data_IF_709615064085
#
_entry.id   IF_709615064085
#
_cell.length_a   1.000
_cell.length_b   1.000
_cell.length_c   1.000
_cell.angle_alpha   90.00
_cell.angle_beta   90.00
_cell.angle_gamma   90.00
#
_symmetry.space_group_name_H-M   'P 1'
#
loop_
_entity.id
_entity.type
_entity.pdbx_description
1 polymer ?
#
# COMPACT_ATOMS: atom_id res chain seq x y z
N UNK A 1 -9.08 -22.51 -11.84
CA UNK A 1 -9.35 -21.43 -10.77
C UNK A 1 -9.91 -20.37 -11.94
N UNK A 2 -10.66 -19.87 -11.24
CA UNK A 2 -11.91 -18.83 -11.95
C UNK A 2 -11.48 -17.62 -11.92
N UNK A 3 -11.23 -17.08 -12.84
CA UNK A 3 -10.47 -15.44 -13.15
C UNK A 3 -11.19 -14.37 -12.16
N UNK A 4 -11.16 -13.95 -11.08
CA UNK A 4 -12.04 -13.02 -10.47
C UNK A 4 -12.03 -11.73 -11.59
N UNK A 5 -13.16 -11.62 -10.97
CA UNK A 5 -13.91 -10.40 -12.05
C UNK A 5 -13.21 -9.06 -11.70
N UNK A 6 -12.67 -8.32 -12.63
CA UNK A 6 -11.78 -7.37 -12.11
C UNK A 6 -13.31 -6.33 -12.02
N UNK A 7 -12.52 -5.11 -11.02
CA UNK A 7 -13.34 -4.57 -10.45
C UNK A 7 -13.05 -2.82 -10.80
N UNK A 8 -12.40 -2.53 -11.94
CA UNK A 8 -11.88 -1.64 -12.48
C UNK A 8 -12.82 -0.83 -12.90
N UNK A 9 -13.76 -1.06 -13.42
CA UNK A 9 -15.46 0.11 -13.78
C UNK A 9 -16.15 0.42 -12.44
N UNK A 10 -15.97 -0.29 -11.36
CA UNK A 10 -16.48 -0.23 -10.06
C UNK A 10 -16.87 1.33 -9.22
N UNK A 11 -18.61 1.70 -9.30
CA UNK A 11 -18.52 2.70 -9.16
C UNK A 11 -18.01 3.18 -7.27
N UNK A 12 -17.27 2.36 -6.65
CA UNK A 12 -16.49 2.21 -5.21
C UNK A 12 -15.18 2.59 -5.37
N UNK A 13 -14.66 3.71 -4.90
CA UNK A 13 -13.26 3.70 -4.70
C UNK A 13 -12.65 2.79 -3.95
N UNK A 14 -13.16 2.03 -3.11
CA UNK A 14 -12.25 0.92 -2.57
C UNK A 14 -12.03 -0.24 -2.90
N UNK A 15 -13.12 -0.76 -3.58
CA UNK A 15 -13.52 -1.85 -4.48
C UNK A 15 -12.11 -1.78 -5.89
N UNK A 16 -11.93 -0.81 -6.51
CA UNK A 16 -10.73 -0.33 -7.83
C UNK A 16 -9.57 -0.11 -7.03
N UNK A 17 -8.96 0.41 -5.94
CA UNK A 17 -8.15 0.50 -5.47
C UNK A 17 -7.72 -1.12 -4.93
N UNK A 18 -8.56 -2.26 -4.15
CA UNK A 18 -7.98 -3.44 -3.91
C UNK A 18 -8.04 -4.08 -5.14
N UNK A 19 -8.31 -3.86 -6.59
CA UNK A 19 -8.14 -4.55 -7.72
C UNK A 19 -6.88 -4.28 -7.77
N UNK A 20 -6.10 -3.63 -7.53
CA UNK A 20 -4.53 -3.37 -7.99
C UNK A 20 -4.12 -3.38 -6.75
N UNK A 21 -4.12 -3.53 -5.48
CA UNK A 21 -3.07 -3.36 -4.43
C UNK A 21 -3.98 -4.46 -3.15
N UNK A 22 -5.09 -4.71 -3.58
CA UNK A 22 -5.55 -5.97 -2.79
C UNK A 22 -5.48 -6.99 -1.87
N UNK A 23 -4.20 -7.65 -2.78
CA UNK A 23 -3.54 -8.90 -2.50
C UNK A 23 -2.25 -8.29 -1.52
N UNK A 24 -1.95 -9.58 -0.99
CA UNK A 24 -0.65 -9.52 0.07
C UNK A 24 0.48 -9.14 -0.39
N UNK A 25 0.95 -9.73 -1.51
CA UNK A 25 1.99 -9.61 -2.62
C UNK A 25 2.56 -8.39 -3.11
N UNK A 26 1.18 -7.72 -3.95
CA UNK A 26 1.02 -6.29 -4.03
C UNK A 26 1.67 -5.10 -2.81
N UNK A 27 0.63 -5.40 -1.87
CA UNK A 27 0.78 -4.62 -0.40
C UNK A 27 2.22 -4.40 0.31
N UNK A 28 2.59 -5.98 -0.06
CA UNK A 28 4.22 -6.15 0.88
C UNK A 28 5.19 -5.45 -0.87
N UNK A 29 5.09 -5.46 -1.59
CA UNK A 29 6.32 -5.08 -2.69
C UNK A 29 6.30 -3.60 -2.41
N UNK A 30 4.61 -3.40 -2.26
CA UNK A 30 4.81 -1.35 -2.10
C UNK A 30 5.31 -1.21 -0.97
N UNK A 31 5.15 -1.40 0.13
CA UNK A 31 5.92 -1.41 1.37
C UNK A 31 7.39 -1.52 1.34
N UNK A 32 7.98 -2.33 0.48
CA UNK A 32 9.74 -2.81 0.10
C UNK A 32 10.17 -1.88 -0.30
N UNK A 33 9.51 -1.45 -1.62
CA UNK A 33 9.66 0.36 -2.38
C UNK A 33 9.59 0.90 -1.46
N UNK A 34 8.96 1.64 -0.68
CA UNK A 34 9.29 2.46 0.39
C UNK A 34 10.65 2.24 1.37
N UNK A 35 10.52 1.09 1.94
CA UNK A 35 12.31 0.81 2.45
C UNK A 35 13.27 0.62 1.57
N UNK A 36 13.50 1.33 0.33
CA UNK A 36 14.20 1.57 -0.49
C UNK A 36 14.79 0.33 -1.52
N UNK A 37 13.88 -0.45 -1.72
CA UNK A 37 13.97 -1.95 -2.56
C UNK A 37 13.55 -1.35 -3.80
N UNK A 38 14.58 -1.56 -4.92
CA UNK A 38 14.00 -1.68 -6.05
C UNK A 38 14.45 -2.64 -7.56
N UNK A 39 15.40 -3.18 -6.94
CA UNK A 39 15.50 -4.58 -7.99
C UNK A 39 14.86 -5.83 -7.90
N UNK A 40 14.22 -6.57 -8.55
CA UNK A 40 14.00 -7.74 -8.49
C UNK A 40 13.93 -8.70 -7.54
N UNK A 41 15.68 -9.03 -7.64
CA UNK A 41 16.24 -9.52 -6.82
C UNK A 41 16.37 -9.53 -5.50
N UNK A 42 16.41 -8.02 -5.16
CA UNK A 42 15.64 -7.47 -3.79
C UNK A 42 14.73 -8.00 -3.28
N UNK A 43 13.66 -7.37 -4.31
CA UNK A 43 12.26 -7.94 -3.81
C UNK A 43 11.83 -9.62 -3.62
N UNK A 44 12.48 -10.15 -4.44
CA UNK A 44 12.83 -11.68 -4.53
C UNK A 44 13.38 -12.00 -3.10
N UNK A 45 13.87 -11.68 -2.25
CA UNK A 45 15.34 -12.24 -1.74
C UNK A 45 13.98 -11.61 0.24
N UNK A 46 13.66 -10.26 -0.10
CA UNK A 46 12.81 -10.10 0.98
C UNK A 46 12.24 -10.25 1.14
N UNK A 47 11.31 -10.83 0.14
CA UNK A 47 9.65 -11.28 0.16
C UNK A 47 9.71 -12.72 0.51
N UNK A 48 10.77 -13.45 0.19
CA UNK A 48 10.64 -14.83 -0.19
C UNK A 48 9.67 -15.69 -1.12
N UNK A 49 9.30 -14.88 -2.18
CA UNK A 49 8.26 -15.38 -2.91
C UNK A 49 8.61 -15.73 -4.26
N UNK A 50 7.85 -16.60 -4.69
CA UNK A 50 7.78 -17.46 -6.14
C UNK A 50 8.26 -16.10 -7.35
N UNK A 51 9.22 -16.52 -8.06
CA UNK A 51 9.99 -15.28 -9.09
C UNK A 51 8.71 -15.38 -10.20
N UNK A 52 8.03 -15.75 -10.64
CA UNK A 52 6.53 -15.89 -11.59
C UNK A 52 5.43 -14.91 -10.97
N UNK A 53 5.67 -15.54 -9.69
CA UNK A 53 4.25 -14.87 -8.20
C UNK A 53 4.71 -12.81 -8.85
N UNK A 54 6.18 -12.69 -8.10
CA UNK A 54 6.56 -11.12 -7.82
C UNK A 54 6.49 -10.42 -9.66
N UNK A 55 7.02 -11.26 -10.76
CA UNK A 55 7.10 -11.28 -12.37
C UNK A 55 5.83 -10.47 -12.22
N UNK A 56 4.66 -11.25 -12.59
CA UNK A 56 3.28 -11.10 -12.30
C UNK A 56 2.53 -9.80 -11.36
N UNK A 57 3.02 -9.73 -10.42
CA UNK A 57 2.55 -8.45 -9.51
C UNK A 57 3.77 -7.05 -9.62
N UNK A 58 4.64 -7.01 -10.10
CA UNK A 58 5.56 -6.34 -10.50
C UNK A 58 4.65 -5.30 -12.09
N UNK A 59 4.57 -6.60 -12.67
CA UNK A 59 3.92 -5.95 -13.93
C UNK A 59 2.59 -5.58 -13.68
N UNK A 60 1.89 -5.60 -13.29
CA UNK A 60 0.49 -5.33 -13.10
C UNK A 60 0.45 -3.85 -12.08
N UNK A 61 1.10 -4.09 -10.86
CA UNK A 61 1.45 -2.47 -10.56
C UNK A 61 2.32 -1.54 -11.16
N UNK A 62 3.23 -1.97 -12.99
CA UNK A 62 3.73 -1.21 -13.70
C UNK A 62 2.58 -0.16 -14.43
N UNK A 63 1.87 -1.84 -14.86
CA UNK A 63 0.74 -1.13 -15.77
C UNK A 63 -0.36 -0.54 -15.14
N UNK A 64 -0.66 -0.59 -13.85
CA UNK A 64 -1.36 0.45 -12.45
C UNK A 64 -0.85 1.84 -12.60
N UNK A 65 0.42 2.07 -12.99
CA UNK A 65 0.95 3.22 -12.51
C UNK A 65 1.18 3.35 -11.57
N UNK A 66 1.81 2.38 -10.63
CA UNK A 66 2.02 2.51 -9.47
C UNK A 66 3.61 2.17 -9.00
N UNK A 67 3.87 1.75 -9.90
CA UNK A 67 5.69 1.30 -10.15
C UNK A 67 6.17 2.22 -11.77
N UNK A 68 6.78 2.66 -11.75
CA UNK A 68 7.65 3.24 -13.25
C UNK A 68 8.98 2.17 -13.51
N UNK A 69 9.53 1.83 -14.71
CA UNK A 69 10.97 0.70 -14.93
C UNK A 69 11.68 1.99 -15.73
N UNK A 70 12.73 2.54 -14.50
CA UNK A 70 13.90 3.00 -14.80
C UNK A 70 15.37 2.18 -14.61
N UNK A 71 16.13 3.40 -15.68
CA UNK A 71 17.67 2.57 -15.42
C UNK A 71 18.22 2.64 -14.13
N UNK A 72 19.12 1.71 -13.69
CA UNK A 72 19.31 1.71 -12.45
C UNK A 72 20.42 2.64 -12.18
N UNK A 73 20.19 3.22 -10.80
CA UNK A 73 20.63 4.19 -10.14
C UNK A 73 22.19 4.13 -10.41
N UNK A 74 22.84 2.76 -10.14
CA UNK A 74 24.31 2.67 -9.98
C UNK A 74 25.13 2.48 -11.57
N UNK A 75 24.42 2.87 -12.61
CA UNK A 75 24.69 2.76 -13.78
C UNK A 75 24.81 1.88 -14.65
N UNK A 76 24.40 0.66 -13.94
CA UNK A 76 24.85 -0.72 -14.49
C UNK A 76 23.57 -0.93 -15.96
N UNK A 77 23.55 -1.49 -16.29
CA UNK A 77 22.56 -2.55 -17.47
C UNK A 77 21.54 -2.31 -16.54
N UNK A 78 20.84 -2.80 -15.74
CA UNK A 78 20.00 -3.35 -14.85
C UNK A 78 18.88 -2.43 -14.40
N UNK A 79 17.57 -2.91 -15.01
CA UNK A 79 16.69 -2.05 -14.56
C UNK A 79 15.89 -2.08 -13.19
N UNK A 80 15.44 -0.97 -12.76
CA UNK A 80 14.94 -0.88 -11.32
C UNK A 80 13.39 -0.59 -11.35
N UNK A 81 12.57 -0.92 -10.25
CA UNK A 81 11.27 -0.22 -10.04
C UNK A 81 11.03 1.01 -9.06
N UNK A 82 10.55 1.77 -9.09
CA UNK A 82 10.95 3.21 -8.82
C UNK A 82 9.44 3.86 -8.77
N UNK A 83 8.61 4.09 -6.88
CA UNK A 83 7.31 4.41 -7.22
C UNK A 83 7.14 5.70 -7.89
N UNK A 84 6.23 5.50 -8.51
CA UNK A 84 5.94 6.91 -9.56
C UNK A 84 4.77 7.94 -8.27
N UNK A 85 4.84 9.41 -8.56
CA UNK A 85 3.72 9.81 -8.05
C UNK A 85 2.40 9.11 -7.58
N UNK A 86 1.81 8.58 -8.22
CA UNK A 86 0.53 7.45 -7.60
C UNK A 86 1.39 6.35 -6.63
N UNK A 87 1.99 5.78 -7.00
CA UNK A 87 2.56 5.20 -5.76
C UNK A 87 2.79 4.91 -4.66
N UNK A 88 3.47 6.47 -4.76
CA UNK A 88 3.75 7.34 -3.46
C UNK A 88 2.72 7.70 -2.67
N UNK A 89 1.58 8.00 -3.21
CA UNK A 89 0.09 8.28 -2.71
C UNK A 89 -0.58 6.76 -1.57
N UNK A 90 0.24 5.76 -1.62
CA UNK A 90 0.03 4.59 -1.14
C UNK A 90 0.62 4.54 0.63
N UNK A 91 1.84 5.58 0.30
CA UNK A 91 2.25 5.41 2.00
C UNK A 91 1.67 5.86 2.99
N UNK A 92 0.23 6.37 3.62
CA UNK A 92 -0.39 6.38 4.49
C UNK A 92 -1.40 5.07 4.67
N UNK A 93 -1.46 4.56 3.35
CA UNK A 93 -2.29 3.10 3.80
C UNK A 93 -1.50 1.99 4.11
N UNK A 94 0.05 2.49 3.74
CA UNK A 94 0.88 1.13 4.85
C UNK A 94 1.30 1.49 5.51
N UNK A 95 0.80 2.55 6.24
CA UNK A 95 1.33 3.25 8.10
C UNK A 95 0.26 2.92 8.19
N UNK A 96 -0.99 3.28 7.61
CA UNK A 96 -2.12 2.54 8.71
C UNK A 96 -2.17 0.99 8.78
N UNK A 97 -2.08 0.37 7.70
CA UNK A 97 -2.33 -1.23 7.76
C UNK A 97 -1.14 -1.58 8.76
N UNK A 98 0.47 -0.62 8.93
CA UNK A 98 1.39 -1.23 10.36
C UNK A 98 0.71 -0.59 11.53
N UNK A 99 0.36 0.52 12.02
CA UNK A 99 -0.31 0.59 12.83
C UNK A 99 -1.93 0.12 13.24
N UNK A 100 -2.18 -0.61 11.99
CA UNK A 100 -3.59 -1.29 12.67
C UNK A 100 -3.61 -2.87 13.61
N UNK A 101 -1.64 -3.33 12.33
CA UNK A 101 -0.94 -4.40 12.92
C UNK A 101 -0.46 -4.55 13.98
N UNK A 102 0.20 -3.11 14.71
CA UNK A 102 0.77 -3.09 15.51
C UNK A 102 -0.04 -3.12 17.04
N UNK A 103 -1.48 -2.50 16.96
CA UNK A 103 -1.95 -2.68 17.98
C UNK A 103 -3.27 -3.75 18.31
N UNK A 104 -3.21 -4.52 17.16
CA UNK A 104 -4.37 -5.69 17.36
C UNK A 104 -2.98 -7.26 17.24
N UNK A 105 -2.12 -7.59 16.49
CA UNK A 105 -1.26 -8.73 16.44
C UNK A 105 -0.18 -8.65 16.71
N UNK A 106 -0.09 -8.51 17.89
CA UNK A 106 0.99 -8.34 19.03
C UNK A 106 1.38 -8.41 20.11
N UNK A 107 1.64 -9.48 20.56
CA UNK A 107 1.47 -9.52 22.11
C UNK A 107 2.17 -8.58 22.87
N UNK A 108 1.97 -8.14 24.19
CA UNK A 108 2.32 -7.26 24.86
C UNK A 108 4.09 -7.68 25.57
N UNK A 109 4.71 -6.18 24.91
CA UNK A 109 6.43 -6.88 24.51
C UNK A 109 6.47 -7.40 23.81
N UNK A 110 6.12 -7.88 22.60
CA UNK A 110 6.40 -9.09 21.52
C UNK A 110 7.49 -7.61 20.47
N UNK A 111 8.63 -7.97 20.17
CA UNK A 111 9.42 -6.91 19.52
C UNK A 111 8.63 -7.01 18.03
N UNK A 112 8.44 -5.78 17.39
CA UNK A 112 7.90 -5.49 16.06
C UNK A 112 9.20 -4.80 15.43
N UNK A 113 8.86 -4.11 14.31
CA UNK A 113 9.63 -3.14 13.57
C UNK A 113 8.67 -1.85 13.75
N UNK A 114 9.30 -0.64 14.04
CA UNK A 114 8.91 0.16 14.09
C UNK A 114 9.54 1.71 13.24
N UNK A 115 8.35 1.83 12.54
CA UNK A 115 8.46 3.10 11.82
C UNK A 115 8.78 4.52 12.27
N UNK A 116 10.18 5.15 12.24
CA UNK A 116 10.58 5.89 12.64
C UNK A 116 10.47 7.51 11.81
N UNK A 117 10.78 8.75 12.23
CA UNK A 117 11.27 9.86 11.88
C UNK A 117 12.84 9.76 11.33
N UNK A 118 12.86 9.55 9.89
CA UNK A 118 14.46 10.04 9.55
C UNK A 118 15.24 10.78 10.36
N UNK A 119 14.44 12.39 10.96
CA UNK A 119 15.34 12.83 11.34
C UNK A 119 15.59 12.96 13.23
N UNK A 120 14.83 12.49 13.51
CA UNK A 120 14.19 12.46 15.10
C UNK A 120 14.86 10.92 15.51
N UNK A 121 14.44 9.67 14.93
CA UNK A 121 14.40 8.48 14.97
C UNK A 121 13.24 8.35 16.03
N UNK A 122 12.25 9.38 16.29
CA UNK A 122 11.05 8.57 17.26
C UNK A 122 9.99 8.24 16.28
N UNK A 123 9.35 7.21 16.78
CA UNK A 123 8.07 6.76 16.27
C UNK A 123 6.81 7.83 15.45
N UNK A 124 6.67 7.54 14.91
CA UNK A 124 5.79 8.68 14.14
C UNK A 124 4.30 8.52 14.62
N UNK A 125 3.70 9.37 14.86
CA UNK A 125 2.33 9.39 15.20
C UNK A 125 1.15 8.76 14.96
N UNK A 126 0.63 7.98 15.59
CA UNK A 126 -0.58 7.76 15.11
C UNK A 126 -1.65 8.35 14.37
N UNK A 127 -1.76 7.92 12.90
CA UNK A 127 -2.61 8.37 12.21
C UNK A 127 -3.87 8.36 12.58
N UNK A 128 -5.01 9.16 12.38
CA UNK A 128 -6.53 9.43 13.01
C UNK A 128 -7.33 9.91 11.97
N UNK A 129 -8.04 9.96 11.87
CA UNK A 129 -9.46 10.59 11.42
C UNK A 129 -10.06 11.62 12.05
N UNK A 130 -10.22 12.91 11.53
CA UNK A 130 -10.61 13.98 12.47
C UNK A 130 -11.92 14.34 11.61
N UNK A 131 -12.87 15.00 12.10
CA UNK A 131 -13.69 16.19 11.68
C UNK A 131 -12.98 17.32 11.40
N UNK A 132 -13.43 17.76 10.59
CA UNK A 132 -12.75 19.69 10.17
C UNK A 132 -12.91 20.50 11.42
N UNK A 133 -13.65 20.04 12.62
CA UNK A 133 -13.31 20.96 13.90
C UNK A 133 -11.83 20.76 14.68
N UNK A 134 -11.38 18.86 14.11
CA UNK A 134 -10.18 18.45 14.32
C UNK A 134 -10.25 17.40 15.61
N UNK A 135 -11.42 17.19 16.32
CA UNK A 135 -12.14 16.20 17.14
C UNK A 135 -12.12 14.66 15.91
N UNK A 136 -11.65 13.86 16.80
CA UNK A 136 -11.42 12.36 16.52
C UNK A 136 -12.86 11.99 15.42
N UNK A 137 -12.58 11.48 14.26
CA UNK A 137 -13.79 10.91 13.57
C UNK A 137 -13.81 9.11 13.91
N UNK A 138 -15.35 9.11 14.02
CA UNK A 138 -15.38 7.85 13.91
C UNK A 138 -16.46 7.59 13.08
N UNK A 139 -16.22 5.92 12.84
CA UNK A 139 -16.93 5.01 11.61
C UNK A 139 -18.61 5.26 11.33
N UNK A 140 -19.26 5.00 12.85
CA UNK A 140 -20.40 5.85 12.80
C UNK A 140 -20.72 6.89 12.53
N UNK A 141 -19.82 8.00 12.46
CA UNK A 141 -20.06 9.61 12.30
C UNK A 141 -20.19 9.54 10.78
N UNK A 142 -19.74 8.66 10.26
CA UNK A 142 -19.91 8.66 8.49
C UNK A 142 -21.10 7.80 7.71
N UNK A 143 -20.71 8.54 6.55
CA UNK A 143 -22.11 7.62 5.46
C UNK A 143 -21.64 7.71 4.17
N UNK A 144 -21.71 6.47 3.37
CA UNK A 144 -21.08 6.64 1.91
C UNK A 144 -22.22 6.94 1.12
N UNK A 145 -22.26 8.53 0.31
CA UNK A 145 -22.97 8.12 -0.70
C UNK A 145 -22.70 7.43 -1.87
N UNK A 146 -23.87 6.91 -2.60
CA UNK A 146 -23.34 5.38 -3.32
C UNK A 146 -23.93 6.54 -4.83
N UNK A 147 -23.57 5.97 -5.79
CA UNK A 147 -24.04 7.06 -7.12
C UNK A 147 -24.90 5.41 -7.65
N UNK A 148 -26.18 6.07 -8.24
CA UNK A 148 -27.37 5.66 -8.28
C UNK A 148 -27.79 5.52 -7.38
N UNK A 149 -28.34 5.66 -6.13
CA UNK A 149 -28.92 5.32 -4.70
C UNK A 149 -29.55 7.06 -4.87
N UNK A 150 -30.92 7.41 -4.44
CA UNK A 150 -32.10 8.31 -4.77
C UNK A 150 -31.86 8.37 -3.37
N UNK A 151 -31.47 9.74 -2.96
CA UNK A 151 -31.29 10.33 -1.44
C UNK A 151 -32.25 9.91 -0.71
N UNK A 152 -32.45 8.98 -0.20
CA UNK A 152 -33.71 8.90 1.48
C UNK A 152 -32.06 8.76 2.67
N UNK A 153 -32.27 10.17 3.11
CA UNK A 153 -31.80 10.75 4.28
C UNK A 153 -32.46 10.01 5.13
#
# INVERSE_FOLDING_TARGET
MARQKSLADSPCPVARATDIVGDRWALLIVRDAFDGVRRFGDFRASLGVASNILSDRLRMLVEAGVFGVVPASDGTAYQEYALTKKGEGLFPVIVMLRQWGEANLYERGEPHSVLVDRKTGRAIRKLALRHDDGRPLKAAETVVRKVGGDGQA
#
